data_IF_048787442571
#
_entry.id   IF_048787442571
#
_cell.length_a   1.000
_cell.length_b   1.000
_cell.length_c   1.000
_cell.angle_alpha   90.00
_cell.angle_beta   90.00
_cell.angle_gamma   90.00
#
_symmetry.space_group_name_H-M   'P 1'
#
loop_
_entity.id
_entity.type
_entity.pdbx_description
1 polymer ?
#
# COMPACT_ATOMS: atom_id res chain seq x y z
N UNK A 1 -43.52 48.76 -20.22
CA UNK A 1 -45.19 49.28 -19.55
C UNK A 1 -44.61 48.80 -17.94
N UNK A 2 -44.72 49.73 -16.82
CA UNK A 2 -46.03 50.76 -16.52
C UNK A 2 -47.00 49.38 -16.06
N UNK A 3 -47.18 49.52 -14.60
CA UNK A 3 -48.19 49.74 -13.92
C UNK A 3 -48.90 49.00 -13.34
N UNK A 4 -49.49 49.06 -11.97
CA UNK A 4 -49.55 49.57 -10.37
C UNK A 4 -48.97 48.98 -9.29
N UNK A 5 -48.66 49.97 -8.01
CA UNK A 5 -49.92 50.32 -7.51
C UNK A 5 -50.61 49.76 -6.84
N UNK A 6 -51.64 49.72 -5.83
CA UNK A 6 -51.06 50.64 -4.32
C UNK A 6 -50.80 49.69 -3.09
N UNK A 7 -50.12 49.87 -1.98
CA UNK A 7 -50.46 50.97 -0.42
C UNK A 7 -49.63 50.66 -0.21
N UNK A 8 -49.00 51.43 1.50
CA UNK A 8 -49.22 52.93 1.94
C UNK A 8 -49.38 53.04 3.57
N UNK A 9 -48.65 54.06 3.45
CA UNK A 9 -48.82 54.43 5.32
C UNK A 9 -47.52 54.96 5.59
N UNK A 10 -47.88 56.25 6.15
CA UNK A 10 -46.63 57.48 6.76
C UNK A 10 -46.35 57.49 7.94
N UNK A 11 -45.34 57.80 8.53
CA UNK A 11 -44.81 58.02 9.65
C UNK A 11 -43.22 58.48 9.88
N UNK A 12 -42.77 59.69 9.47
CA UNK A 12 -41.61 60.40 9.33
C UNK A 12 -41.79 61.06 10.66
N UNK A 13 -40.48 61.05 11.51
CA UNK A 13 -40.26 61.58 12.55
C UNK A 13 -38.39 61.86 12.41
N UNK A 14 -38.02 63.00 12.26
CA UNK A 14 -36.63 63.14 12.24
C UNK A 14 -35.89 63.66 13.62
N UNK A 15 -34.83 63.02 14.18
CA UNK A 15 -34.05 63.60 15.35
C UNK A 15 -32.67 63.00 15.06
N UNK A 16 -31.81 63.94 14.80
CA UNK A 16 -30.45 63.60 14.54
C UNK A 16 -29.42 62.49 14.85
N UNK A 17 -28.04 62.89 14.06
CA UNK A 17 -27.13 61.73 14.31
C UNK A 17 -26.59 61.93 15.17
N UNK A 18 -26.50 60.98 16.23
CA UNK A 18 -25.22 61.02 17.58
C UNK A 18 -24.25 59.90 16.98
N UNK A 19 -22.93 60.50 17.07
CA UNK A 19 -21.90 59.46 16.89
C UNK A 19 -21.67 58.45 17.93
N UNK A 20 -22.31 57.26 18.68
CA UNK A 20 -22.17 55.94 19.25
C UNK A 20 -20.89 55.73 18.91
N UNK A 21 -19.65 55.73 19.42
CA UNK A 21 -18.62 54.61 19.85
C UNK A 21 -18.74 52.91 19.67
N UNK A 22 -18.72 52.25 18.62
CA UNK A 22 -18.78 51.30 18.61
C UNK A 22 -17.95 50.41 19.40
N UNK A 23 -18.84 49.34 20.22
CA UNK A 23 -17.78 48.08 21.21
C UNK A 23 -16.93 47.77 20.77
N UNK A 24 -15.45 47.96 21.46
CA UNK A 24 -14.57 46.98 20.74
C UNK A 24 -15.04 45.32 20.90
N UNK A 25 -14.89 44.74 19.86
CA UNK A 25 -14.90 43.36 19.09
C UNK A 25 -13.96 43.43 19.78
N UNK A 26 -13.23 42.25 20.92
CA UNK A 26 -12.32 41.30 20.98
C UNK A 26 -12.31 40.25 20.48
N UNK A 27 -11.59 39.98 19.50
CA UNK A 27 -11.74 38.39 18.74
C UNK A 27 -11.51 37.15 20.77
N UNK A 28 -12.65 37.22 20.53
CA UNK A 28 -12.55 35.46 21.33
C UNK A 28 -11.66 34.96 21.13
N UNK A 29 -10.47 34.52 22.03
CA UNK A 29 -9.30 33.48 21.40
C UNK A 29 -10.18 32.36 21.75
N UNK A 30 -10.66 31.21 20.55
CA UNK A 30 -11.04 30.29 20.78
C UNK A 30 -9.63 29.24 21.45
N UNK A 31 -9.18 29.46 22.13
CA UNK A 31 -8.16 28.46 22.80
C UNK A 31 -8.36 26.93 22.60
N UNK A 32 -8.56 26.51 21.61
CA UNK A 32 -8.63 24.76 21.92
C UNK A 32 -7.87 24.35 23.00
N UNK A 33 -8.69 23.61 23.56
CA UNK A 33 -8.29 23.44 25.18
C UNK A 33 -7.81 22.10 24.47
N UNK A 34 -6.84 21.36 24.29
CA UNK A 34 -6.26 20.39 23.81
C UNK A 34 -6.35 19.64 25.75
N UNK A 35 -6.93 18.69 25.49
CA UNK A 35 -7.35 17.64 26.74
C UNK A 35 -5.91 16.86 26.41
N UNK A 36 -5.14 16.38 27.81
CA UNK A 36 -3.62 15.71 28.02
C UNK A 36 -3.84 14.11 27.31
N UNK A 37 -4.98 13.98 27.15
CA UNK A 37 -5.12 11.92 26.68
C UNK A 37 -4.84 12.34 25.14
N UNK A 38 -5.02 13.70 24.64
CA UNK A 38 -4.80 13.56 23.17
C UNK A 38 -3.08 14.25 23.14
N UNK A 39 -2.73 14.80 23.81
CA UNK A 39 -1.48 14.87 23.81
C UNK A 39 -0.18 13.71 24.54
N UNK A 40 -0.86 13.22 25.22
CA UNK A 40 -0.60 11.81 25.44
C UNK A 40 -0.33 10.51 24.29
N UNK A 41 -1.63 10.62 23.52
CA UNK A 41 -1.63 9.47 22.16
C UNK A 41 -1.05 10.24 21.22
N UNK A 42 -0.76 11.55 21.22
CA UNK A 42 0.19 12.08 20.15
C UNK A 42 1.51 11.90 20.54
N UNK A 43 2.17 11.68 21.64
CA UNK A 43 3.44 11.40 22.30
C UNK A 43 3.50 9.91 22.15
N UNK A 44 3.03 9.16 22.41
CA UNK A 44 2.96 7.80 22.19
C UNK A 44 2.87 7.06 20.62
N UNK A 45 2.31 7.74 19.72
CA UNK A 45 2.43 7.89 18.22
C UNK A 45 3.37 7.73 17.66
N UNK A 46 4.17 9.39 18.14
CA UNK A 46 5.47 9.49 17.79
C UNK A 46 6.95 9.03 17.97
N UNK A 47 6.38 8.42 19.29
CA UNK A 47 6.99 7.32 19.88
C UNK A 47 7.44 5.77 19.59
N UNK A 48 6.07 5.34 18.60
CA UNK A 48 5.90 4.25 17.84
C UNK A 48 6.54 4.67 16.40
N UNK A 49 6.40 5.94 15.64
CA UNK A 49 7.11 6.26 14.65
C UNK A 49 8.42 6.48 14.87
N UNK A 50 8.76 7.22 15.71
CA UNK A 50 10.26 7.01 15.90
C UNK A 50 11.18 5.24 16.19
N UNK A 51 10.24 4.56 17.07
CA UNK A 51 10.48 3.19 17.23
C UNK A 51 10.81 2.41 15.67
N UNK A 52 9.98 2.62 14.81
CA UNK A 52 9.81 2.00 13.46
C UNK A 52 11.47 2.64 12.40
N UNK A 53 11.02 3.87 12.46
CA UNK A 53 12.09 4.66 12.11
C UNK A 53 14.17 4.07 12.58
N UNK A 54 13.98 4.15 13.84
CA UNK A 54 15.17 3.42 14.25
C UNK A 54 15.16 1.84 13.51
N UNK A 55 14.19 1.25 13.77
CA UNK A 55 14.67 0.03 13.05
C UNK A 55 14.71 -0.31 11.41
N UNK A 56 14.00 0.85 10.67
CA UNK A 56 14.75 0.74 9.38
C UNK A 56 15.78 1.44 8.90
N UNK A 57 16.77 2.55 10.09
CA UNK A 57 17.73 3.18 10.02
C UNK A 57 18.54 1.74 10.45
N UNK A 58 18.66 0.96 11.02
CA UNK A 58 19.57 -0.10 11.74
C UNK A 58 19.43 -1.65 10.73
N UNK A 59 18.27 -1.66 10.02
CA UNK A 59 18.30 -2.36 8.76
C UNK A 59 18.60 -2.00 7.59
N UNK A 60 18.52 -0.79 6.93
CA UNK A 60 19.65 -0.17 6.21
C UNK A 60 21.25 -0.35 6.59
N UNK A 61 21.67 0.14 7.83
CA UNK A 61 23.04 0.16 8.27
C UNK A 61 23.45 -1.05 8.28
N UNK A 62 22.88 -2.66 8.30
CA UNK A 62 23.13 -3.69 8.43
C UNK A 62 23.13 -4.68 6.61
N UNK A 63 22.48 -4.18 5.71
CA UNK A 63 22.66 -3.75 4.60
C UNK A 63 24.06 -4.66 4.28
N UNK A 64 23.74 -6.00 3.23
CA UNK A 64 25.06 -6.62 2.73
C UNK A 64 25.47 -5.75 1.27
N UNK A 65 26.83 -5.53 1.20
CA UNK A 65 27.70 -4.90 -0.36
C UNK A 65 27.52 -6.00 -1.05
N UNK A 66 26.59 -5.39 -2.02
CA UNK A 66 27.06 -6.49 -3.68
C UNK A 66 27.66 -5.03 -4.79
N UNK A 67 29.02 -6.05 -5.10
CA UNK A 67 29.55 -5.60 -6.59
C UNK A 67 28.73 -5.69 -7.51
N UNK A 68 27.77 -5.70 -8.04
CA UNK A 68 26.99 -5.72 -9.32
C UNK A 68 27.52 -4.54 -10.03
N UNK A 69 27.92 -4.54 -11.17
CA UNK A 69 28.82 -3.95 -11.93
C UNK A 69 28.08 -3.12 -12.89
N UNK A 70 28.84 -2.14 -13.97
CA UNK A 70 28.17 -1.60 -14.78
C UNK A 70 27.40 -2.28 -15.57
N UNK A 71 25.92 -2.63 -15.48
CA UNK A 71 25.58 -3.88 -15.92
C UNK A 71 24.32 -3.26 -16.35
N UNK A 72 23.02 -3.45 -15.78
CA UNK A 72 21.57 -2.95 -15.97
C UNK A 72 21.28 -1.78 -16.59
N UNK A 73 20.94 -1.00 -18.01
CA UNK A 73 20.12 -0.04 -18.50
C UNK A 73 19.53 0.04 -17.56
N UNK A 74 18.63 1.45 -17.10
CA UNK A 74 17.27 1.48 -16.21
C UNK A 74 16.27 1.04 -17.83
N UNK A 75 15.58 -0.51 -17.51
CA UNK A 75 14.54 -0.50 -18.43
C UNK A 75 13.22 -0.17 -18.88
N UNK A 76 13.10 0.09 -17.10
CA UNK A 76 11.42 0.44 -17.20
C UNK A 76 11.58 1.73 -15.74
N UNK A 77 10.82 2.38 -15.58
CA UNK A 77 11.21 4.01 -14.34
C UNK A 77 9.92 4.29 -14.01
N UNK A 78 9.64 4.02 -12.68
CA UNK A 78 7.97 3.70 -12.02
C UNK A 78 8.43 5.13 -10.99
N UNK A 79 7.96 6.57 -11.05
CA UNK A 79 8.09 7.58 -10.78
C UNK A 79 9.42 7.86 -10.16
N UNK A 80 10.30 7.59 -8.90
CA UNK A 80 11.88 7.65 -8.58
C UNK A 80 12.47 6.52 -8.64
N UNK A 81 11.88 5.56 -8.71
CA UNK A 81 12.33 4.28 -8.98
C UNK A 81 12.83 3.85 -10.34
N UNK A 82 13.66 2.99 -10.77
CA UNK A 82 14.65 2.30 -11.75
C UNK A 82 14.32 0.17 -11.55
N UNK A 83 13.49 0.03 -12.42
CA UNK A 83 13.45 -1.45 -12.61
C UNK A 83 14.08 -2.21 -13.52
N UNK A 84 14.77 -3.41 -13.69
CA UNK A 84 15.53 -3.58 -14.54
C UNK A 84 15.27 -5.34 -13.97
N UNK A 85 15.70 -6.11 -14.87
CA UNK A 85 15.48 -7.60 -14.75
C UNK A 85 17.01 -8.48 -14.88
N UNK A 86 17.16 -8.96 -14.04
CA UNK A 86 18.77 -9.71 -14.33
C UNK A 86 19.30 -11.20 -14.80
N UNK A 87 17.50 -11.65 -15.45
CA UNK A 87 17.06 -12.90 -15.91
C UNK A 87 16.53 -14.02 -14.92
N UNK A 88 16.98 -15.49 -14.62
CA UNK A 88 16.35 -16.50 -13.74
C UNK A 88 18.10 -16.77 -13.78
N UNK A 89 18.45 -15.82 -12.99
CA UNK A 89 19.59 -16.01 -11.85
C UNK A 89 18.87 -15.69 -10.86
N UNK A 90 19.40 -17.24 -9.63
CA UNK A 90 18.69 -17.77 -8.88
C UNK A 90 18.91 -16.72 -7.28
N UNK A 91 18.61 -15.33 -7.80
CA UNK A 91 18.55 -15.16 -6.69
C UNK A 91 17.50 -15.03 -5.32
N UNK A 92 18.06 -15.44 -4.36
CA UNK A 92 17.38 -16.07 -3.00
C UNK A 92 17.88 -14.94 -1.96
N UNK A 93 16.37 -15.07 -1.31
CA UNK A 93 16.26 -14.16 0.14
C UNK A 93 17.77 -14.36 1.30
N UNK A 94 18.91 -13.60 1.05
CA UNK A 94 19.52 -14.23 2.37
C UNK A 94 19.23 -14.20 3.91
N UNK A 95 18.67 -15.00 4.65
CA UNK A 95 18.34 -14.80 5.95
C UNK A 95 18.79 -13.86 6.89
N UNK A 96 17.88 -12.88 7.44
CA UNK A 96 17.92 -11.89 8.19
C UNK A 96 19.30 -11.60 9.45
N UNK A 97 20.45 -10.95 9.44
CA UNK A 97 21.27 -11.04 10.32
C UNK A 97 20.94 -10.98 11.80
N UNK A 98 21.37 -11.96 12.83
CA UNK A 98 21.10 -12.04 14.20
C UNK A 98 20.27 -10.33 15.01
N UNK A 99 21.78 -9.42 14.29
CA UNK A 99 21.50 -8.31 14.65
C UNK A 99 20.36 -7.31 14.30
N UNK A 100 19.49 -7.74 13.04
CA UNK A 100 18.64 -7.56 12.26
C UNK A 100 17.17 -8.05 13.24
N UNK A 101 17.12 -9.09 12.92
CA UNK A 101 16.29 -10.14 14.15
C UNK A 101 16.06 -9.55 15.16
N UNK A 102 17.46 -9.29 16.25
CA UNK A 102 17.63 -8.50 17.72
C UNK A 102 16.61 -7.34 17.18
N UNK A 103 16.92 -6.05 16.34
CA UNK A 103 16.13 -5.19 16.11
C UNK A 103 14.54 -5.35 15.88
N UNK A 104 14.71 -6.49 15.00
CA UNK A 104 12.81 -6.31 14.93
C UNK A 104 12.21 -6.73 15.89
N UNK A 105 12.72 -7.66 16.57
CA UNK A 105 11.92 -7.83 18.10
C UNK A 105 12.34 -6.68 19.24
N UNK A 106 13.12 -6.00 19.19
CA UNK A 106 13.14 -4.59 19.66
C UNK A 106 11.89 -3.90 19.25
N UNK A 107 12.04 -3.81 18.33
CA UNK A 107 10.45 -2.66 17.70
C UNK A 107 9.25 -3.56 18.03
N UNK A 108 9.06 -4.65 17.81
CA UNK A 108 7.70 -5.54 17.88
C UNK A 108 7.50 -5.83 19.29
N UNK A 109 8.69 -5.72 20.32
CA UNK A 109 7.99 -4.71 22.15
C UNK A 109 7.48 -3.44 21.96
N UNK A 110 8.38 -2.64 21.55
CA UNK A 110 7.91 -1.39 21.73
C UNK A 110 6.58 -1.08 21.08
N UNK A 111 6.39 -1.24 19.68
CA UNK A 111 4.78 -1.56 19.36
C UNK A 111 3.83 -1.78 19.87
N UNK A 112 3.85 -3.00 20.41
CA UNK A 112 3.41 -3.77 21.33
C UNK A 112 2.90 -3.46 22.77
N UNK A 113 3.70 -2.57 23.32
CA UNK A 113 3.73 -1.93 24.49
C UNK A 113 2.77 -0.24 24.30
N UNK A 114 3.27 0.20 23.17
CA UNK A 114 2.58 1.39 22.91
C UNK A 114 1.14 1.20 22.56
N UNK A 115 1.11 0.10 21.44
CA UNK A 115 -0.53 -0.58 21.21
C UNK A 115 -1.30 -1.17 22.16
N UNK A 116 -0.61 -1.49 23.47
CA UNK A 116 -1.41 -1.75 24.49
C UNK A 116 -1.96 -0.74 25.28
N UNK A 117 -1.38 0.77 24.87
CA UNK A 117 -2.13 1.97 25.70
C UNK A 117 -3.09 2.83 24.54
N UNK A 118 -2.60 2.44 23.52
CA UNK A 118 -3.36 2.57 22.33
C UNK A 118 -4.16 1.47 21.47
N UNK A 119 -5.28 0.55 21.92
CA UNK A 119 -5.47 -0.55 21.15
C UNK A 119 -5.85 -0.10 19.53
N UNK A 120 -6.82 1.50 19.65
CA UNK A 120 -7.77 1.49 18.72
C UNK A 120 -6.67 2.21 17.44
N UNK A 121 -5.69 2.48 17.40
CA UNK A 121 -4.42 3.35 16.76
C UNK A 121 -4.04 2.10 15.10
N UNK A 122 -4.66 2.75 13.97
CA UNK A 122 -4.45 0.95 13.00
C UNK A 122 -3.81 1.60 12.46
N UNK A 123 -2.36 2.51 12.82
CA UNK A 123 -1.11 2.30 11.50
C UNK A 123 -0.35 1.38 12.95
N UNK A 124 -0.40 1.37 14.19
CA UNK A 124 0.47 0.93 15.40
C UNK A 124 -0.10 -1.03 14.97
N UNK A 125 -1.44 -1.01 14.93
CA UNK A 125 -1.98 -2.61 14.49
C UNK A 125 -1.30 -3.28 13.05
N UNK A 126 -1.59 -1.93 12.13
CA UNK A 126 -0.85 -2.06 10.92
C UNK A 126 0.97 -2.85 10.55
N UNK A 127 1.78 -1.69 11.19
CA UNK A 127 2.92 -2.09 11.73
C UNK A 127 3.52 -3.24 12.42
N UNK A 128 2.55 -3.57 13.68
CA UNK A 128 2.80 -4.65 14.11
C UNK A 128 2.07 -6.05 13.53
N UNK A 129 1.32 -6.37 12.61
CA UNK A 129 1.30 -7.21 11.52
C UNK A 129 1.98 -7.42 10.38
N UNK A 130 2.59 -6.35 9.91
CA UNK A 130 3.68 -6.37 9.20
C UNK A 130 4.73 -7.28 9.40
N UNK A 131 5.60 -6.72 10.61
CA UNK A 131 6.58 -7.36 10.90
C UNK A 131 6.74 -8.10 11.69
N UNK A 132 5.60 -8.86 12.50
CA UNK A 132 5.62 -9.88 12.30
C UNK A 132 5.23 -10.87 11.06
N UNK A 133 4.58 -11.06 9.99
CA UNK A 133 4.66 -11.34 8.89
C UNK A 133 5.99 -11.33 7.81
N UNK A 134 6.34 -10.35 7.95
CA UNK A 134 8.14 -10.36 7.32
C UNK A 134 9.10 -11.17 8.34
N UNK A 135 8.49 -11.22 10.00
CA UNK A 135 9.67 -12.17 10.69
C UNK A 135 9.50 -13.66 10.54
N UNK A 136 8.24 -14.20 10.14
CA UNK A 136 7.58 -14.86 9.71
C UNK A 136 6.77 -15.73 10.92
N UNK A 137 6.53 -14.52 11.89
CA UNK A 137 6.02 -14.93 12.82
C UNK A 137 3.98 -15.09 13.02
N UNK A 138 3.72 -15.76 11.74
CA UNK A 138 2.18 -15.80 11.40
C UNK A 138 1.15 -15.96 12.09
N UNK A 139 1.37 -16.94 13.26
CA UNK A 139 -0.09 -17.01 14.05
C UNK A 139 0.30 -15.78 15.00
N UNK A 140 0.88 -15.36 15.58
CA UNK A 140 1.17 -13.98 16.16
C UNK A 140 0.18 -12.68 15.16
N UNK A 141 0.34 -12.65 14.36
CA UNK A 141 -0.34 -11.88 13.33
C UNK A 141 -1.49 -11.92 12.88
N UNK A 142 -1.64 -13.29 13.06
CA UNK A 142 -3.29 -13.33 13.05
C UNK A 142 -3.94 -13.11 14.44
N UNK A 143 -3.31 -13.66 15.63
CA UNK A 143 -3.47 -13.42 17.03
C UNK A 143 -3.62 -12.28 16.70
N UNK A 144 -3.17 -10.98 16.43
CA UNK A 144 -3.93 -9.73 16.53
C UNK A 144 -5.04 -9.03 16.02
N UNK A 145 -5.57 -9.84 15.12
CA UNK A 145 -6.44 -9.61 14.11
C UNK A 145 -7.69 -10.01 15.35
N UNK A 146 -7.97 -11.10 15.93
CA UNK A 146 -8.97 -12.18 16.83
C UNK A 146 -9.55 -10.86 17.18
N UNK A 147 -9.11 -9.37 17.75
CA UNK A 147 -9.93 -8.62 18.54
C UNK A 147 -9.47 -7.08 18.19
N UNK A 148 -9.63 -7.02 16.88
CA UNK A 148 -9.33 -5.71 16.57
C UNK A 148 -10.41 -4.61 16.94
N UNK A 149 -9.84 -3.49 17.36
CA UNK A 149 -10.68 -2.60 18.05
C UNK A 149 -10.30 -1.20 17.41
N UNK A 150 -10.30 -1.15 16.02
CA UNK A 150 -10.11 -0.09 15.01
C UNK A 150 -11.58 0.20 14.56
N UNK A 151 -11.43 1.44 14.37
CA UNK A 151 -13.45 2.11 14.53
C UNK A 151 -13.73 1.71 12.60
N UNK A 152 -12.42 2.12 11.73
CA UNK A 152 -12.69 1.90 10.12
C UNK A 152 -12.68 -0.22 9.98
N UNK A 153 -13.62 -0.59 10.34
CA UNK A 153 -13.89 -1.83 10.26
C UNK A 153 -13.31 -2.94 9.15
N UNK A 154 -13.64 -2.45 8.03
CA UNK A 154 -12.90 -2.46 6.38
C UNK A 154 -10.97 -2.84 6.70
N UNK A 155 -10.18 -2.00 7.83
CA UNK A 155 -9.07 -2.46 8.31
C UNK A 155 -8.89 -3.34 8.72
N UNK A 156 -8.87 -3.75 10.24
CA UNK A 156 -9.60 -4.89 10.34
C UNK A 156 -9.30 -6.22 9.44
N UNK A 157 -10.38 -5.92 8.77
CA UNK A 157 -10.62 -7.29 7.59
C UNK A 157 -9.54 -7.55 6.94
N UNK A 158 -9.15 -6.39 6.04
CA UNK A 158 -8.02 -6.53 5.19
C UNK A 158 -6.56 -7.06 6.33
N UNK A 159 -6.20 -6.58 7.15
CA UNK A 159 -5.44 -7.26 8.04
C UNK A 159 -5.35 -8.34 8.17
N UNK A 160 -6.49 -8.85 8.37
CA UNK A 160 -6.75 -10.44 8.58
C UNK A 160 -6.90 -11.05 7.68
N UNK A 161 -7.53 -10.62 6.18
CA UNK A 161 -7.10 -11.20 5.28
C UNK A 161 -5.28 -11.67 4.48
N UNK A 162 -4.77 -10.39 5.01
CA UNK A 162 -3.15 -10.26 4.97
C UNK A 162 -2.60 -11.56 6.01
N UNK A 163 -3.18 -11.19 7.21
CA UNK A 163 -2.31 -12.43 8.42
C UNK A 163 -2.81 -14.06 7.93
N UNK A 164 -3.93 -14.14 7.19
CA UNK A 164 -4.33 -15.45 6.77
C UNK A 164 -3.61 -15.62 5.50
N UNK A 165 -3.40 -15.04 4.26
CA UNK A 165 -2.73 -15.21 3.49
C UNK A 165 -1.42 -15.42 3.49
N UNK A 166 -0.49 -14.45 4.65
CA UNK A 166 0.60 -15.11 5.22
C UNK A 166 0.75 -16.38 5.65
N UNK A 167 -0.26 -17.21 6.35
CA UNK A 167 -0.38 -18.60 6.77
C UNK A 167 -0.73 -19.81 5.64
N UNK A 168 -1.17 -19.47 4.15
CA UNK A 168 -1.68 -19.91 3.05
C UNK A 168 -3.12 -20.46 3.07
N UNK A 169 -3.34 -19.51 3.85
CA UNK A 169 -5.28 -19.91 4.10
C UNK A 169 -6.02 -19.00 3.09
N UNK A 170 -5.89 -19.13 1.85
CA UNK A 170 -6.64 -18.29 0.62
C UNK A 170 -8.01 -17.86 0.78
N UNK A 171 -8.66 -19.48 0.74
CA UNK A 171 -9.95 -18.94 0.69
C UNK A 171 -10.60 -18.32 2.63
N UNK A 172 -10.29 -18.11 3.27
CA UNK A 172 -10.49 -18.03 4.62
C UNK A 172 -9.59 -16.34 4.31
N UNK A 173 -8.65 -15.98 3.81
CA UNK A 173 -8.27 -14.72 3.62
C UNK A 173 -9.08 -13.79 2.50
N UNK A 174 -9.38 -14.47 1.08
CA UNK A 174 -10.65 -13.85 0.47
C UNK A 174 -11.93 -13.44 0.42
N UNK A 175 -12.09 -14.61 2.03
CA UNK A 175 -13.40 -13.79 2.63
C UNK A 175 -12.97 -12.43 3.32
N UNK A 176 -12.11 -12.80 4.18
CA UNK A 176 -11.87 -11.37 4.95
C UNK A 176 -11.45 -10.21 4.26
N UNK A 177 -10.96 -10.26 2.65
CA UNK A 177 -10.98 -9.13 2.03
C UNK A 177 -12.07 -8.91 1.65
N UNK A 178 -13.04 -9.42 1.03
CA UNK A 178 -14.00 -9.46 0.76
C UNK A 178 -15.08 -8.11 1.67
N UNK A 179 -15.03 -9.00 3.16
CA UNK A 179 -15.72 -8.32 3.98
C UNK A 179 -15.27 -6.31 4.06
N UNK A 180 -13.91 -6.47 4.05
CA UNK A 180 -13.22 -5.65 3.98
C UNK A 180 -13.44 -4.42 2.85
N UNK A 181 -12.91 -4.90 1.67
CA UNK A 181 -14.00 -3.95 0.27
C UNK A 181 -15.44 -3.53 0.33
N UNK A 182 -16.10 -4.40 0.92
CA UNK A 182 -17.39 -3.94 1.27
C UNK A 182 -17.65 -3.20 2.48
N UNK A 183 -16.76 -2.62 3.27
CA UNK A 183 -16.20 -1.51 4.10
C UNK A 183 -15.94 -0.73 4.03
N UNK A 184 -15.10 -0.50 2.69
CA UNK A 184 -14.15 0.53 2.40
C UNK A 184 -15.20 1.63 2.26
N UNK A 185 -14.70 2.79 1.50
CA UNK A 185 -15.05 3.55 0.50
C UNK A 185 -15.18 3.55 -0.71
N UNK A 186 -16.21 3.34 -1.61
CA UNK A 186 -16.43 2.99 -2.92
C UNK A 186 -15.31 3.16 -4.09
N UNK A 187 -14.61 3.96 -4.29
CA UNK A 187 -13.44 4.74 -4.89
C UNK A 187 -12.31 4.24 -4.22
N UNK A 188 -11.67 3.70 -2.76
CA UNK A 188 -10.84 2.69 -2.45
C UNK A 188 -11.11 1.18 -2.62
N UNK A 189 -12.22 1.13 -2.40
CA UNK A 189 -12.69 -0.35 -3.08
C UNK A 189 -12.66 -0.76 -4.84
N UNK A 190 -12.97 0.30 -5.67
CA UNK A 190 -12.79 0.34 -6.92
C UNK A 190 -10.84 -0.03 -7.34
N UNK A 191 -10.50 1.06 -6.45
CA UNK A 191 -8.96 0.90 -6.67
C UNK A 191 -8.28 -0.70 -6.51
N UNK A 192 -8.63 -1.32 -5.46
CA UNK A 192 -8.42 -2.70 -5.00
C UNK A 192 -8.47 -3.55 -6.17
N UNK A 193 -9.41 -3.25 -6.14
CA UNK A 193 -10.25 -3.95 -7.63
C UNK A 193 -10.10 -4.39 -8.74
N UNK A 194 -9.26 -3.14 -9.10
CA UNK A 194 -8.89 -2.83 -10.17
C UNK A 194 -7.38 -3.25 -10.63
N UNK A 195 -7.37 -4.32 -11.94
CA UNK A 195 -6.35 -5.44 -11.95
C UNK A 195 -5.37 -4.56 -13.11
N UNK A 196 -5.88 -3.41 -13.65
CA UNK A 196 -4.94 -2.90 -15.09
C UNK A 196 -3.61 -2.73 -14.33
N UNK A 197 -3.22 -2.82 -13.45
CA UNK A 197 -1.54 -2.52 -12.96
C UNK A 197 -0.87 -3.79 -12.99
N UNK A 198 -1.48 -4.79 -13.19
CA UNK A 198 -0.83 -6.15 -13.33
C UNK A 198 -1.08 -6.69 -14.94
N UNK A 199 -2.14 -6.08 -15.76
CA UNK A 199 -2.20 -6.37 -17.06
C UNK A 199 -1.40 -6.02 -17.99
N UNK A 200 -1.37 -6.18 -19.35
CA UNK A 200 -0.83 -5.88 -20.71
C UNK A 200 -1.55 -4.77 -21.11
N UNK A 201 -1.23 -3.67 -21.54
CA UNK A 201 -1.77 -2.74 -22.80
C UNK A 201 -3.26 -3.31 -23.91
N UNK A 202 -3.00 -4.97 -24.01
CA UNK A 202 -4.18 -5.66 -24.29
C UNK A 202 -5.36 -6.53 -23.56
N UNK A 203 -4.58 -6.41 -22.01
CA UNK A 203 -5.83 -6.87 -20.99
C UNK A 203 -5.86 -5.90 -20.41
N UNK A 204 -5.73 -4.63 -20.88
CA UNK A 204 -6.03 -3.05 -20.18
C UNK A 204 -7.29 -2.83 -21.10
N UNK A 205 -7.11 -3.21 -22.32
CA UNK A 205 -8.35 -2.88 -23.45
C UNK A 205 -9.04 -3.61 -23.42
N UNK A 206 -9.02 -4.93 -23.12
CA UNK A 206 -10.48 -6.00 -22.81
C UNK A 206 -11.49 -5.15 -21.36
N UNK A 207 -10.57 -5.07 -20.56
CA UNK A 207 -11.07 -4.36 -19.51
C UNK A 207 -12.13 -2.71 -19.99
N UNK A 208 -11.25 -1.88 -20.86
CA UNK A 208 -11.73 -0.76 -20.97
C UNK A 208 -12.95 -0.89 -22.47
N UNK A 209 -12.96 -1.85 -23.40
CA UNK A 209 -13.75 -1.82 -24.14
C UNK A 209 -15.28 -2.77 -23.48
N UNK A 210 -15.10 -2.84 -22.15
CA UNK A 210 -15.85 -3.78 -21.54
C UNK A 210 -16.96 -2.70 -20.71
N UNK A 211 -18.50 -2.79 -20.80
CA UNK A 211 -19.25 -2.15 -20.48
C UNK A 211 -18.77 -2.03 -18.69
N UNK A 212 -19.08 -1.11 -18.04
CA UNK A 212 -18.55 -0.92 -16.58
C UNK A 212 -19.45 -2.35 -15.74
N UNK A 213 -20.85 -2.78 -15.94
CA UNK A 213 -21.45 -3.77 -15.44
C UNK A 213 -21.29 -5.13 -15.70
N UNK A 214 -20.33 -5.09 -16.39
CA UNK A 214 -19.66 -6.43 -17.23
C UNK A 214 -18.20 -6.90 -16.49
N UNK A 215 -17.53 -5.54 -16.27
CA UNK A 215 -16.04 -5.92 -15.76
C UNK A 215 -16.14 -6.71 -14.58
N UNK A 216 -16.81 -6.54 -14.11
CA UNK A 216 -16.64 -7.81 -12.30
C UNK A 216 -16.82 -9.50 -13.23
N UNK A 217 -17.00 -9.29 -14.25
CA UNK A 217 -17.28 -11.07 -15.08
C UNK A 217 -15.62 -10.82 -15.29
N UNK A 218 -15.05 -9.91 -16.11
CA UNK A 218 -13.38 -10.22 -16.69
C UNK A 218 -12.94 -10.18 -15.94
N UNK A 219 -13.06 -9.52 -14.40
CA UNK A 219 -12.49 -9.96 -13.30
C UNK A 219 -12.25 -10.90 -12.77
N UNK A 220 -13.41 -12.17 -12.32
CA UNK A 220 -13.57 -12.95 -12.21
C UNK A 220 -13.11 -14.11 -13.20
N UNK A 221 -13.14 -13.76 -14.30
CA UNK A 221 -12.74 -14.71 -15.50
C UNK A 221 -10.32 -14.83 -15.88
N UNK A 222 -10.45 -13.36 -15.16
CA UNK A 222 -8.68 -12.95 -15.15
C UNK A 222 -8.44 -14.33 -14.15
N UNK A 223 -9.12 -13.76 -12.53
CA UNK A 223 -8.29 -14.44 -11.62
C UNK A 223 -8.24 -16.12 -11.96
N UNK A 224 -9.76 -16.49 -12.43
CA UNK A 224 -10.27 -18.22 -12.60
C UNK A 224 -9.23 -19.03 -14.17
N UNK A 225 -8.17 -17.85 -14.40
CA UNK A 225 -6.36 -17.56 -15.51
C UNK A 225 -5.51 -17.54 -14.91
N UNK A 226 -5.38 -17.16 -13.86
CA UNK A 226 -4.21 -16.77 -12.74
C UNK A 226 -4.05 -18.19 -12.12
N UNK A 227 -5.12 -18.62 -11.66
CA UNK A 227 -4.56 -20.27 -11.09
C UNK A 227 -5.24 -21.37 -12.01
N UNK A 228 -4.49 -22.06 -13.12
CA UNK A 228 -5.14 -22.82 -13.44
C UNK A 228 -4.83 -24.15 -13.04
N UNK A 229 -4.40 -24.15 -12.18
CA UNK A 229 -3.68 -25.83 -11.19
C UNK A 229 -4.67 -26.02 -10.07
N UNK A 230 -5.12 -25.10 -9.04
CA UNK A 230 -6.52 -25.23 -8.27
C UNK A 230 -5.55 -26.06 -7.37
N UNK A 231 -4.70 -26.05 -7.05
CA UNK A 231 -3.77 -26.96 -5.89
C UNK A 231 -4.13 -26.36 -4.84
N UNK A 232 -4.65 -25.10 -4.43
CA UNK A 232 -4.57 -24.56 -2.49
C UNK A 232 -6.22 -24.44 -2.97
N UNK A 233 -7.03 -24.73 -1.32
CA UNK A 233 -7.89 -23.78 -1.36
C UNK A 233 -8.22 -22.44 -1.46
N UNK A 234 -9.27 -21.50 -2.68
CA UNK A 234 -9.19 -20.20 -2.57
C UNK A 234 -7.74 -20.24 -3.77
N UNK A 235 -8.23 -18.73 -4.30
CA UNK A 235 -7.39 -18.47 -5.35
C UNK A 235 -6.36 -17.73 -4.70
N UNK A 236 -5.07 -18.40 -4.96
CA UNK A 236 -4.10 -17.67 -4.22
C UNK A 236 -3.36 -16.37 -5.24
N UNK A 237 -3.55 -16.22 -6.08
CA UNK A 237 -3.46 -15.16 -6.77
C UNK A 237 -4.41 -13.86 -6.52
N UNK A 238 -5.48 -14.06 -6.61
CA UNK A 238 -6.37 -13.26 -5.65
C UNK A 238 -5.54 -12.78 -4.83
N UNK A 239 -5.73 -13.55 -3.73
CA UNK A 239 -5.26 -13.54 -2.35
C UNK A 239 -4.24 -12.49 -2.14
N UNK A 240 -3.07 -13.01 -2.50
CA UNK A 240 -1.77 -11.80 -3.28
C UNK A 240 -1.87 -10.84 -3.60
N UNK A 241 -3.14 -10.47 -4.52
CA UNK A 241 -3.38 -9.25 -5.20
C UNK A 241 -3.44 -8.33 -3.65
N UNK A 242 -4.63 -8.63 -2.98
CA UNK A 242 -5.36 -7.88 -2.01
C UNK A 242 -4.10 -7.73 -0.77
N UNK A 243 -3.44 -8.72 -0.68
CA UNK A 243 -2.01 -8.94 0.33
C UNK A 243 -1.05 -7.63 -0.16
N UNK A 244 -0.94 -7.61 -1.22
CA UNK A 244 -0.21 -6.94 -1.96
C UNK A 244 -0.42 -5.14 -1.57
N UNK A 245 -1.61 -5.05 -2.18
CA UNK A 245 -2.77 -3.80 -1.34
C UNK A 245 -2.55 -3.26 -0.26
N UNK A 246 -2.90 -4.55 0.86
CA UNK A 246 -2.85 -4.46 1.89
C UNK A 246 -1.25 -4.23 2.87
N UNK A 247 -0.10 -4.57 2.35
CA UNK A 247 1.00 -4.25 2.57
C UNK A 247 1.32 -3.08 1.88
N UNK A 248 1.25 -2.47 0.90
CA UNK A 248 1.32 -1.24 0.13
C UNK A 248 0.20 0.09 1.35
N UNK A 249 -1.02 -0.29 2.21
CA UNK A 249 -1.56 0.27 2.61
C UNK A 249 -0.98 0.75 4.12
N UNK A 250 -0.28 -0.59 4.74
CA UNK A 250 0.49 -0.66 6.02
C UNK A 250 1.93 0.12 5.62
N UNK A 251 2.22 0.21 4.27
CA UNK A 251 3.76 0.98 4.30
C UNK A 251 3.21 2.33 4.27
N UNK A 252 1.91 3.28 4.02
CA UNK A 252 1.83 4.69 3.98
C UNK A 252 2.43 5.33 5.01
N UNK A 253 3.06 6.36 5.34
CA UNK A 253 3.82 7.09 5.97
C UNK A 253 4.72 6.14 7.01
N UNK A 254 5.01 5.05 6.74
CA UNK A 254 6.38 4.38 7.12
C UNK A 254 7.87 4.83 6.69
N UNK A 255 8.63 4.69 7.76
CA UNK A 255 9.61 4.60 6.90
C UNK A 255 10.00 3.29 5.90
N UNK A 256 10.43 3.45 4.64
CA UNK A 256 10.73 2.61 4.05
C UNK A 256 12.53 2.11 4.21
N UNK A 257 13.19 0.96 3.56
CA UNK A 257 14.44 0.86 3.82
C UNK A 257 15.39 1.55 2.86
N UNK A 258 14.45 1.93 1.87
CA UNK A 258 15.60 3.42 1.12
C UNK A 258 15.44 4.43 1.00
N UNK A 259 15.18 4.38 2.85
CA UNK A 259 15.46 6.02 3.28
C UNK A 259 14.45 7.07 2.53
N UNK A 260 13.39 6.82 2.31
CA UNK A 260 12.48 7.47 1.47
C UNK A 260 10.97 7.24 1.85
N UNK A 261 10.10 8.52 1.68
CA UNK A 261 8.85 8.19 2.05
C UNK A 261 7.61 7.63 1.08
N UNK A 262 6.77 6.43 1.74
CA UNK A 262 6.17 5.99 0.50
C UNK A 262 5.11 6.90 -0.23
N UNK A 263 5.04 6.22 -1.23
CA UNK A 263 4.19 7.09 -2.22
C UNK A 263 3.62 6.75 -3.29
N UNK A 264 2.88 6.99 -4.42
CA UNK A 264 2.22 6.60 -5.66
C UNK A 264 3.09 5.08 -6.21
N UNK A 265 4.56 5.29 -6.58
CA UNK A 265 5.22 4.52 -7.33
C UNK A 265 5.56 3.41 -6.05
N UNK A 266 5.57 3.89 -5.12
CA UNK A 266 5.92 2.35 -3.91
C UNK A 266 4.83 1.62 -4.01
N UNK A 267 3.94 1.97 -3.88
CA UNK A 267 2.58 1.10 -4.29
C UNK A 267 2.38 0.57 -5.95
N UNK A 268 2.47 0.97 -6.73
CA UNK A 268 2.40 0.76 -7.86
C UNK A 268 3.42 -0.44 -7.95
N UNK A 269 4.89 -0.78 -7.56
CA UNK A 269 5.54 -1.59 -7.38
C UNK A 269 5.85 -2.74 -6.74
N UNK A 270 4.85 -2.49 -5.15
CA UNK A 270 4.35 -3.33 -4.33
C UNK A 270 3.09 -4.07 -4.94
N UNK A 271 2.01 -3.66 -5.34
CA UNK A 271 1.22 -4.52 -6.24
C UNK A 271 1.49 -5.27 -7.33
N UNK A 272 2.36 -4.34 -8.27
CA UNK A 272 2.76 -4.86 -9.77
C UNK A 272 3.79 -6.36 -9.65
N UNK A 273 4.62 -6.02 -8.28
CA UNK A 273 5.78 -7.18 -8.37
C UNK A 273 5.84 -7.96 -7.14
N UNK A 274 5.13 -7.31 -6.06
CA UNK A 274 4.82 -7.58 -4.76
C UNK A 274 5.94 -6.57 -4.05
N UNK A 275 6.10 -7.02 -2.41
CA UNK A 275 7.30 -7.09 -1.63
C UNK A 275 8.11 -7.24 -1.39
N UNK A 276 9.05 -6.09 -1.60
CA UNK A 276 10.67 -7.05 -1.60
C UNK A 276 10.82 -7.60 -0.02
N UNK A 277 12.01 -8.58 -0.19
CA UNK A 277 12.15 -10.00 0.23
C UNK A 277 13.27 -10.06 0.51
N UNK A 278 14.25 -9.32 -0.25
CA UNK A 278 15.84 -8.96 0.03
C UNK A 278 16.34 -7.63 -0.02
N UNK A 279 17.12 -6.96 0.34
CA UNK A 279 17.68 -5.63 -0.01
C UNK A 279 19.44 -5.92 0.13
N UNK A 280 19.90 -5.24 -0.68
CA UNK A 280 21.38 -4.79 -0.64
C UNK A 280 21.79 -3.30 -0.70
N UNK A 281 23.21 -3.10 -1.06
CA UNK A 281 23.95 -1.63 -1.38
C UNK A 281 24.62 -2.36 -2.35
N UNK A 282 24.40 -1.40 -3.68
CA UNK A 282 25.53 -0.92 -4.23
C UNK A 282 26.30 -0.19 -3.91
N UNK A 283 27.96 -0.19 -4.31
CA UNK A 283 28.77 0.77 -4.38
C UNK A 283 28.95 1.37 -5.38
N UNK A 284 29.17 2.58 -5.77
CA UNK A 284 29.67 3.46 -6.81
C UNK A 284 31.14 2.53 -7.34
N UNK A 285 31.54 2.61 -8.22
CA UNK A 285 32.85 1.91 -8.70
C UNK A 285 33.54 3.05 -8.67
N UNK A 286 35.06 2.65 -7.94
CA UNK A 286 36.29 3.97 -7.75
C UNK A 286 36.67 4.04 -8.89
N UNK A 287 36.33 5.34 -9.09
CA UNK A 287 36.81 6.73 -9.86
C UNK A 287 35.24 7.05 -10.69
N UNK A 288 33.93 6.91 -10.03
CA UNK A 288 32.86 7.41 -10.81
C UNK A 288 33.02 8.67 -9.41
N UNK A 289 32.04 9.85 -10.02
CA UNK A 289 32.14 11.13 -8.79
C UNK A 289 30.81 10.90 -8.01
N UNK A 290 29.67 9.45 -7.99
CA UNK A 290 28.38 9.12 -7.35
C UNK A 290 29.11 9.06 -5.92
N UNK A 291 28.55 9.52 -5.06
CA UNK A 291 28.41 9.26 -3.30
C UNK A 291 27.56 8.62 -2.96
N UNK A 292 26.53 8.23 -3.94
CA UNK A 292 25.12 7.41 -3.51
C UNK A 292 25.43 5.75 -2.94
N UNK A 293 25.29 5.29 -1.83
CA UNK A 293 25.17 4.12 -1.84
C UNK A 293 23.76 3.90 -2.43
N UNK A 294 23.65 3.02 -3.68
CA UNK A 294 22.43 3.03 -3.88
C UNK A 294 21.68 1.47 -3.70
N UNK A 295 20.52 1.77 -2.97
CA UNK A 295 19.64 0.48 -2.20
C UNK A 295 18.88 -0.14 -2.97
N UNK A 296 19.52 -1.48 -3.32
CA UNK A 296 18.92 -2.41 -4.39
C UNK A 296 17.59 -2.98 -3.38
N UNK A 297 16.79 -3.28 -3.90
CA UNK A 297 15.21 -4.07 -3.29
C UNK A 297 15.25 -5.11 -4.23
N UNK A 298 14.99 -6.74 -4.01
CA UNK A 298 14.56 -7.75 -4.25
C UNK A 298 13.34 -8.18 -3.90
N UNK A 299 12.67 -8.40 -5.20
CA UNK A 299 11.50 -9.05 -4.87
C UNK A 299 11.78 -10.93 -5.48
N UNK A 300 10.34 -11.46 -5.58
CA UNK A 300 10.93 -13.15 -5.23
C UNK A 300 10.97 -13.21 -6.81
N UNK A 301 11.44 -14.26 -7.81
CA UNK A 301 11.33 -15.03 -8.79
C UNK A 301 9.85 -15.37 -9.40
N UNK A 302 9.09 -15.20 -10.25
CA UNK A 302 7.34 -15.56 -10.69
C UNK A 302 7.02 -14.37 -9.78
N UNK A 303 7.36 -13.51 -9.13
CA UNK A 303 6.27 -12.25 -8.76
C UNK A 303 5.75 -11.56 -9.48
N UNK A 304 6.50 -11.49 -11.54
CA UNK A 304 6.30 -11.05 -12.76
C UNK A 304 5.14 -11.51 -13.37
N UNK A 305 5.12 -12.78 -13.37
CA UNK A 305 4.31 -13.92 -13.85
C UNK A 305 3.13 -14.36 -12.91
N UNK A 306 2.55 -13.07 -12.45
CA UNK A 306 0.91 -13.12 -11.58
C UNK A 306 -0.05 -13.21 -12.14
N UNK A 307 0.22 -12.87 -13.70
CA UNK A 307 -1.70 -12.69 -13.78
C UNK A 307 -1.67 -13.25 -15.44
N UNK A 308 -2.37 -14.01 -16.40
CA UNK A 308 -2.10 -14.02 -17.43
C UNK A 308 -1.72 -13.05 -18.65
N UNK A 309 -1.56 -13.53 -19.56
CA UNK A 309 -1.53 -12.51 -20.49
C UNK A 309 -2.66 -11.87 -21.45
N UNK A 310 -2.52 -10.54 -21.68
CA UNK A 310 -4.09 -10.29 -22.07
C UNK A 310 -4.44 -10.94 -22.90
N UNK A 311 -3.78 -11.74 -24.36
CA UNK A 311 -3.63 -12.91 -25.54
C UNK A 311 -4.51 -13.82 -25.13
N UNK A 312 -4.30 -14.14 -23.43
CA UNK A 312 -5.33 -15.25 -22.72
C UNK A 312 -6.42 -14.60 -22.37
N UNK A 313 -6.47 -13.41 -21.63
CA UNK A 313 -7.65 -12.81 -20.68
C UNK A 313 -8.64 -12.47 -22.22
N UNK A 314 -8.22 -12.02 -23.59
CA UNK A 314 -9.05 -11.67 -24.55
C UNK A 314 -9.73 -13.01 -25.22
N UNK A 315 -8.89 -14.24 -25.23
CA UNK A 315 -9.91 -15.35 -25.70
C UNK A 315 -8.75 -16.59 -25.11
N UNK A 316 -9.23 -17.40 -24.54
CA UNK A 316 -8.63 -18.53 -23.42
C UNK A 316 -8.76 -19.55 -24.30
N UNK A 317 -9.75 -19.73 -25.10
CA UNK A 317 -9.74 -21.05 -26.36
C UNK A 317 -8.73 -21.13 -27.33
N UNK A 318 -8.08 -19.90 -27.56
CA UNK A 318 -6.99 -19.83 -28.50
C UNK A 318 -5.43 -19.32 -28.02
N UNK A 319 -5.87 -20.08 -26.54
CA UNK A 319 -4.44 -20.11 -26.03
C UNK A 319 -3.14 -21.14 -26.36
N UNK A 320 -1.87 -21.02 -26.54
CA UNK A 320 -1.09 -22.08 -26.97
C UNK A 320 -0.01 -22.26 -25.85
N UNK A 321 0.66 -23.56 -25.64
CA UNK A 321 1.68 -23.84 -25.18
C UNK A 321 2.50 -22.32 -24.90
N UNK A 322 2.52 -22.00 -23.71
CA UNK A 322 3.42 -20.94 -23.42
C UNK A 322 2.87 -19.51 -22.92
N UNK A 323 1.64 -19.54 -23.27
CA UNK A 323 0.94 -17.78 -23.43
C UNK A 323 0.46 -17.59 -22.39
N UNK A 324 1.31 -18.32 -21.11
CA UNK A 324 1.34 -17.59 -19.53
C UNK A 324 2.32 -17.56 -19.32
N UNK A 325 3.44 -17.48 -20.07
CA UNK A 325 5.00 -17.11 -20.11
C UNK A 325 5.26 -15.74 -20.50
N UNK A 326 5.35 -14.68 -19.47
CA UNK A 326 5.51 -13.40 -20.30
C UNK A 326 6.74 -13.09 -20.58
N UNK A 327 7.47 -11.53 -21.86
CA UNK A 327 8.37 -11.70 -22.35
C UNK A 327 9.64 -11.76 -21.34
N UNK A 328 10.06 -12.34 -21.35
CA UNK A 328 11.20 -12.44 -19.94
C UNK A 328 12.03 -11.55 -20.36
N UNK A 329 12.69 -10.75 -21.60
CA UNK A 329 13.93 -10.09 -22.11
C UNK A 329 13.45 -8.54 -21.13
N UNK A 330 12.29 -8.29 -20.45
CA UNK A 330 12.16 -7.01 -19.57
C UNK A 330 11.61 -6.65 -18.61
N UNK A 331 11.35 -6.04 -17.29
CA UNK A 331 11.09 -6.07 -16.23
C UNK A 331 9.62 -5.70 -16.14
N UNK A 332 8.86 -5.08 -16.99
CA UNK A 332 7.46 -5.10 -17.54
C UNK A 332 6.54 -6.68 -17.24
N UNK A 333 6.09 -6.13 -16.06
CA UNK A 333 4.39 -6.77 -16.23
C UNK A 333 3.70 -6.13 -16.91
N UNK A 334 3.60 -5.87 -18.14
CA UNK A 334 2.62 -5.78 -19.17
C UNK A 334 2.16 -4.20 -19.18
N UNK A 335 1.70 -3.68 -18.15
CA UNK A 335 1.10 -2.52 -18.40
C UNK A 335 1.57 -1.37 -19.20
N UNK A 336 0.88 -0.39 -20.04
CA UNK A 336 1.15 0.30 -21.24
C UNK A 336 0.10 1.88 -20.08
N UNK A 337 0.93 2.96 -19.71
CA UNK A 337 0.25 3.98 -19.53
C UNK A 337 0.80 4.89 -20.60
N UNK A 338 -0.12 6.19 -21.10
CA UNK A 338 -0.49 6.85 -22.23
C UNK A 338 0.75 8.19 -21.41
#
# INVERSE_FOLDING_TARGET
MVLLLIIGGFGFDRVPVEAALAPSNQPAQAQESRSPLREDSTDLRELAEEAQARFERKHRQLLSYTLSGHGSSCTERIGRLCIWHEGEDDWVPVPDSPDLVQARDLLLRELAEIGGQLPSDAWILGQRIRYLSEAGRRTEAVGLTQNCTIHERWWCFVLEGFALHGTGLYEAALEAFREGLASMSPEEAIKWQDPRVLLDGRGSDVLDDTEKKDQGRVRSELWMLADPLYLMPGNDRESEHYARWTFSKISDRAESVWGMRWGDDLEEITVRYGWNRGWERSRSQVGTLSTENTIIGHQLSGGKEFVPSGRVLEKPWEAEPGSWMLDEDGPRSSHVAA
#
